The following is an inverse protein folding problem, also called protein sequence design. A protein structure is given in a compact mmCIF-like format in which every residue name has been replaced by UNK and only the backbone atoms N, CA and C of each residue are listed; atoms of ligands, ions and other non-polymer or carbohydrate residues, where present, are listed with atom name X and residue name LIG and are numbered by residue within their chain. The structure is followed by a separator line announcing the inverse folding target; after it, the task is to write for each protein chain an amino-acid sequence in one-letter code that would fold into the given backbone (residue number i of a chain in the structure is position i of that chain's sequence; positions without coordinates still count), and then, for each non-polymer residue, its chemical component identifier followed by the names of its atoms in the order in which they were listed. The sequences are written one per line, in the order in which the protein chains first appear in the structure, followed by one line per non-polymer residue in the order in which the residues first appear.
data_IF_730923490004
#
_entry.id   IF_730923490004
#
_cell.length_a   1.000
_cell.length_b   1.000
_cell.length_c   1.000
_cell.angle_alpha   90.00
_cell.angle_beta   90.00
_cell.angle_gamma   90.00
#
_symmetry.space_group_name_H-M   'P 1'
#
loop_
_entity.id
_entity.type
_entity.pdbx_description
1 polymer ?
#
# COMPACT_ATOMS: atom_id res chain seq x y z
N UNK A 1 -65.00 -7.35 -33.77
CA UNK A 1 -64.38 -5.87 -34.51
C UNK A 1 -64.51 -4.71 -33.51
N UNK A 2 -63.37 -3.97 -33.09
CA UNK A 2 -62.02 -3.73 -33.91
C UNK A 2 -61.69 -2.76 -32.12
N UNK A 3 -60.71 -3.12 -31.65
CA UNK A 3 -59.63 -2.19 -30.60
C UNK A 3 -58.52 -1.40 -31.77
N UNK A 4 -58.54 -0.34 -31.35
CA UNK A 4 -57.95 0.46 -31.88
C UNK A 4 -57.33 2.08 -30.34
N UNK A 5 -56.14 2.20 -30.57
CA UNK A 5 -56.49 2.94 -29.21
C UNK A 5 -56.12 4.62 -29.96
N UNK A 6 -55.96 5.18 -28.41
CA UNK A 6 -56.11 6.92 -28.63
C UNK A 6 -54.54 7.19 -28.59
N UNK A 7 -54.29 7.81 -29.70
CA UNK A 7 -52.82 8.04 -29.65
C UNK A 7 -52.73 9.49 -28.54
N UNK A 8 -51.51 9.56 -27.83
CA UNK A 8 -51.06 10.56 -26.81
C UNK A 8 -49.89 11.14 -27.62
N UNK A 9 -50.93 12.39 -27.98
CA UNK A 9 -50.09 13.75 -29.23
C UNK A 9 -48.82 14.36 -27.85
N UNK A 10 -47.71 14.00 -28.13
CA UNK A 10 -46.50 14.48 -27.25
C UNK A 10 -45.72 15.52 -27.99
N UNK A 11 -46.00 16.65 -27.43
CA UNK A 11 -45.36 18.14 -27.81
C UNK A 11 -44.21 17.83 -28.19
N UNK A 12 -43.30 18.08 -29.45
CA UNK A 12 -42.26 18.51 -29.43
C UNK A 12 -41.85 19.97 -29.26
N UNK A 13 -41.25 20.08 -27.88
CA UNK A 13 -40.51 21.25 -26.78
C UNK A 13 -38.94 21.12 -28.00
N UNK A 14 -38.99 21.93 -29.02
CA UNK A 14 -37.03 22.11 -29.55
C UNK A 14 -36.66 22.95 -28.55
N UNK A 15 -35.43 22.25 -27.67
CA UNK A 15 -34.36 23.01 -27.37
C UNK A 15 -33.78 23.65 -28.16
N UNK A 16 -33.04 24.33 -28.26
CA UNK A 16 -32.12 24.95 -28.79
C UNK A 16 -30.77 25.19 -28.02
N UNK A 17 -30.18 23.93 -28.04
CA UNK A 17 -28.77 23.94 -27.58
C UNK A 17 -28.04 24.82 -27.98
N UNK A 18 -27.85 26.12 -26.73
CA UNK A 18 -26.43 26.37 -26.86
C UNK A 18 -25.58 25.69 -26.13
N UNK A 19 -24.72 25.65 -27.14
CA UNK A 19 -23.41 24.67 -26.67
C UNK A 19 -22.78 25.21 -25.99
N UNK A 20 -22.88 25.15 -24.64
CA UNK A 20 -21.84 25.16 -22.94
C UNK A 20 -20.65 24.48 -23.17
N UNK A 21 -19.69 25.13 -24.35
CA UNK A 21 -18.14 24.78 -23.82
C UNK A 21 -17.92 25.05 -22.83
N UNK A 22 -17.61 23.96 -22.02
CA UNK A 22 -17.20 23.55 -20.90
C UNK A 22 -15.52 23.96 -21.03
N UNK A 23 -14.90 25.05 -20.36
CA UNK A 23 -14.05 25.01 -20.51
C UNK A 23 -12.91 23.60 -20.25
N UNK A 24 -12.26 23.40 -21.08
CA UNK A 24 -11.34 22.16 -21.16
C UNK A 24 -10.87 21.90 -19.86
N UNK A 25 -11.32 20.62 -19.49
CA UNK A 25 -10.89 19.99 -18.35
C UNK A 25 -9.56 20.20 -18.48
N UNK A 26 -8.70 20.78 -17.13
CA UNK A 26 -7.07 21.18 -17.41
C UNK A 26 -6.59 19.95 -17.56
N UNK A 27 -5.97 20.34 -19.06
CA UNK A 27 -4.87 18.94 -19.48
C UNK A 27 -3.97 18.90 -18.83
N UNK A 28 -3.68 18.01 -18.20
CA UNK A 28 -2.70 17.36 -17.03
C UNK A 28 -1.65 17.77 -17.62
N UNK A 29 -0.26 18.62 -17.30
CA UNK A 29 0.70 19.47 -17.35
C UNK A 29 1.20 18.06 -17.61
N UNK A 30 1.72 17.75 -18.57
CA UNK A 30 3.31 16.86 -19.19
C UNK A 30 4.05 16.67 -18.92
N UNK A 31 4.32 17.59 -17.41
CA UNK A 31 5.73 17.73 -17.32
C UNK A 31 5.92 16.22 -16.83
N UNK A 32 7.37 15.87 -17.12
CA UNK A 32 7.81 14.03 -16.55
C UNK A 32 8.05 14.61 -15.63
N UNK A 33 7.96 13.47 -14.63
CA UNK A 33 8.24 13.63 -13.26
C UNK A 33 9.64 13.74 -12.92
N UNK A 34 9.73 14.74 -11.75
CA UNK A 34 10.82 15.38 -11.50
C UNK A 34 12.30 14.10 -12.17
N UNK A 35 13.17 14.42 -12.71
CA UNK A 35 14.79 13.55 -12.23
C UNK A 35 14.83 12.86 -11.54
N UNK A 36 14.54 11.88 -10.94
CA UNK A 36 14.90 11.37 -9.36
C UNK A 36 16.34 10.91 -9.27
N UNK A 37 16.85 11.02 -8.35
CA UNK A 37 17.88 10.49 -7.69
C UNK A 37 18.51 9.06 -6.91
N UNK A 38 19.25 8.87 -7.55
CA UNK A 38 19.96 7.38 -6.67
C UNK A 38 20.44 8.17 -5.33
N UNK A 39 19.77 7.99 -4.37
CA UNK A 39 20.52 8.59 -3.24
C UNK A 39 21.49 7.37 -2.12
N UNK A 40 21.16 5.50 -2.13
CA UNK A 40 22.13 4.72 -1.66
C UNK A 40 22.07 3.74 -2.80
N UNK A 41 23.17 3.02 -3.20
CA UNK A 41 24.42 3.61 -2.70
C UNK A 41 24.65 4.53 -3.35
N UNK A 42 25.63 5.36 -2.67
CA UNK A 42 26.14 6.16 -3.52
C UNK A 42 26.53 6.28 -5.62
N UNK A 43 27.28 5.41 -5.36
CA UNK A 43 27.56 5.60 -6.82
C UNK A 43 26.39 4.01 -7.26
N UNK A 44 26.28 4.20 -8.40
CA UNK A 44 24.81 3.60 -9.57
C UNK A 44 25.82 1.81 -9.85
N UNK A 45 27.40 1.95 -9.76
CA UNK A 45 27.84 0.71 -9.39
C UNK A 45 27.88 -0.36 -8.77
N UNK A 46 27.88 0.77 -7.79
CA UNK A 46 27.44 -0.70 -6.23
C UNK A 46 25.90 -1.14 -6.26
N UNK A 47 24.97 -0.51 -6.68
CA UNK A 47 23.87 -1.17 -6.86
C UNK A 47 23.56 -2.53 -6.88
N UNK A 48 23.02 -3.52 -6.48
CA UNK A 48 22.80 -4.81 -6.19
C UNK A 48 22.85 -5.29 -7.80
N UNK A 49 23.02 -6.24 -8.33
CA UNK A 49 22.71 -6.73 -9.83
C UNK A 49 21.37 -6.98 -9.90
N UNK A 50 20.68 -7.62 -9.11
CA UNK A 50 19.06 -7.95 -9.18
C UNK A 50 18.42 -6.70 -8.94
N UNK A 51 19.05 -5.69 -8.43
CA UNK A 51 17.71 -4.42 -8.51
C UNK A 51 18.16 -3.43 -9.89
N UNK A 52 19.55 -3.76 -10.45
CA UNK A 52 19.61 -2.50 -11.55
C UNK A 52 18.48 -2.11 -12.94
N UNK A 53 17.63 -3.50 -13.07
CA UNK A 53 16.57 -3.51 -13.91
C UNK A 53 15.74 -2.15 -13.25
N UNK A 54 15.35 -2.21 -11.83
CA UNK A 54 14.23 -2.01 -11.10
C UNK A 54 14.99 -0.19 -10.86
N UNK A 55 16.06 -0.22 -10.64
CA UNK A 55 16.64 1.28 -10.38
C UNK A 55 17.08 1.96 -11.80
N UNK A 56 17.28 1.41 -12.50
CA UNK A 56 17.15 2.39 -13.69
C UNK A 56 15.95 2.84 -14.50
N UNK A 57 15.18 2.02 -14.45
CA UNK A 57 13.71 2.13 -14.64
C UNK A 57 13.20 3.72 -13.64
N UNK A 58 13.05 3.31 -11.97
CA UNK A 58 12.94 4.33 -11.47
C UNK A 58 13.55 5.82 -11.93
N UNK A 59 14.59 5.75 -12.06
CA UNK A 59 15.47 6.41 -12.66
C UNK A 59 15.55 7.44 -13.99
N UNK A 60 15.03 6.70 -14.65
CA UNK A 60 14.49 6.86 -16.43
C UNK A 60 12.96 8.14 -16.06
N UNK A 61 13.78 9.37 -16.51
CA UNK A 61 13.21 10.27 -16.97
C UNK A 61 11.45 9.76 -18.10
N UNK A 62 12.04 9.14 -18.93
CA UNK A 62 11.41 8.94 -19.58
C UNK A 62 10.16 7.26 -19.69
N UNK A 63 10.40 7.11 -18.49
CA UNK A 63 10.00 5.91 -18.30
C UNK A 63 8.24 6.10 -18.29
N UNK A 64 7.28 5.17 -18.59
CA UNK A 64 5.65 5.24 -18.12
C UNK A 64 5.38 5.04 -17.49
N UNK A 65 4.38 5.13 -16.65
CA UNK A 65 3.21 4.45 -15.57
C UNK A 65 3.33 2.86 -15.99
N UNK A 66 4.08 2.24 -15.53
CA UNK A 66 3.31 0.48 -15.72
C UNK A 66 2.16 0.01 -15.27
N UNK A 67 1.20 -0.31 -16.19
CA UNK A 67 -0.18 -0.75 -15.54
C UNK A 67 -0.07 -1.72 -14.85
N UNK A 68 -0.58 -2.29 -13.58
CA UNK A 68 -0.71 -3.10 -12.73
C UNK A 68 -0.51 -4.60 -13.22
N UNK A 69 -1.41 -4.37 -14.33
CA UNK A 69 -1.43 -6.19 -14.94
C UNK A 69 -0.43 -6.70 -15.83
N UNK A 70 0.68 -5.38 -16.00
CA UNK A 70 1.50 -6.02 -16.37
C UNK A 70 3.04 -5.63 -15.58
N UNK A 71 2.60 -5.26 -14.10
CA UNK A 71 3.13 -5.75 -13.11
C UNK A 71 4.06 -7.16 -12.88
N UNK A 72 5.26 -6.98 -12.83
CA UNK A 72 5.96 -8.75 -12.64
C UNK A 72 6.36 -8.28 -10.99
N UNK A 73 5.92 -9.91 -10.50
CA UNK A 73 6.81 -10.57 -8.84
C UNK A 73 7.71 -11.26 -9.56
N UNK A 74 8.94 -10.79 -8.94
CA UNK A 74 10.54 -11.15 -8.81
C UNK A 74 11.19 -11.35 -8.04
N UNK A 75 10.45 -11.16 -6.63
CA UNK A 75 11.30 -11.47 -5.76
C UNK A 75 12.18 -10.03 -4.95
N UNK A 76 11.91 -8.63 -5.45
CA UNK A 76 12.25 -7.67 -5.80
C UNK A 76 10.91 -6.59 -4.93
N UNK A 77 11.03 -6.25 -4.29
CA UNK A 77 9.95 -5.33 -3.38
C UNK A 77 10.20 -3.75 -3.20
N UNK A 78 9.34 -2.93 -3.02
CA UNK A 78 9.29 -1.84 -2.72
C UNK A 78 8.77 -1.39 -1.56
N UNK A 79 8.96 -0.48 -0.68
CA UNK A 79 8.76 0.19 0.20
C UNK A 79 8.83 2.42 0.16
N UNK A 80 7.88 2.61 0.74
CA UNK A 80 7.86 3.99 0.53
C UNK A 80 8.00 4.14 1.96
N UNK A 81 9.20 5.04 2.09
CA UNK A 81 9.49 5.76 3.37
C UNK A 81 9.85 7.12 3.64
N UNK A 82 9.67 8.05 4.99
CA UNK A 82 10.25 9.31 4.38
C UNK A 82 11.68 9.13 4.52
N UNK A 83 12.69 10.06 3.74
CA UNK A 83 14.16 10.06 3.66
C UNK A 83 14.58 10.23 4.78
N UNK A 84 13.96 10.94 6.04
CA UNK A 84 14.97 10.76 7.65
C UNK A 84 14.41 9.46 8.42
N UNK A 85 13.73 8.41 7.95
CA UNK A 85 13.54 6.69 8.53
C UNK A 85 14.77 5.96 7.71
N UNK A 86 15.20 6.50 6.54
CA UNK A 86 15.84 5.77 5.69
C UNK A 86 17.30 6.30 6.21
N UNK A 87 17.64 7.41 5.36
CA UNK A 87 18.95 7.45 5.32
C UNK A 87 19.23 8.75 6.81
N UNK A 88 20.51 9.05 7.25
CA UNK A 88 21.38 9.58 7.52
C UNK A 88 22.67 10.56 6.74
N UNK A 89 22.66 11.77 6.28
CA UNK A 89 22.74 12.00 4.99
C UNK A 89 22.88 11.44 3.52
N UNK A 90 24.22 10.49 2.99
CA UNK A 90 23.99 9.57 2.10
C UNK A 90 24.12 7.77 2.69
N UNK A 91 24.29 8.22 3.87
CA UNK A 91 24.43 6.71 4.61
C UNK A 91 22.79 5.97 4.74
N UNK A 92 22.96 4.99 5.28
CA UNK A 92 21.75 4.12 5.80
C UNK A 92 21.86 4.45 7.24
N UNK A 93 20.91 4.95 7.68
CA UNK A 93 20.77 5.79 9.27
C UNK A 93 20.75 4.31 10.31
N UNK A 94 21.41 4.44 11.23
CA UNK A 94 21.42 3.00 12.12
C UNK A 94 20.15 2.75 12.92
N UNK A 95 19.80 1.81 12.82
CA UNK A 95 18.51 1.30 13.24
C UNK A 95 17.59 1.49 12.51
N UNK A 96 17.21 1.75 11.06
CA UNK A 96 16.56 2.04 10.32
C UNK A 96 15.77 0.88 9.84
N UNK A 97 14.11 0.43 9.59
CA UNK A 97 13.25 -0.75 9.06
C UNK A 97 13.07 -0.38 8.26
N UNK A 98 12.67 -1.19 7.28
CA UNK A 98 11.40 -1.42 6.38
C UNK A 98 9.92 -0.85 6.80
N UNK A 99 9.41 -0.84 7.69
CA UNK A 99 8.93 -0.33 8.76
C UNK A 99 8.37 -0.63 10.48
N UNK A 100 7.58 -0.10 10.65
CA UNK A 100 7.62 -0.31 12.22
C UNK A 100 6.45 -1.65 12.93
N UNK A 101 6.44 -2.55 12.09
CA UNK A 101 5.52 -3.82 12.27
C UNK A 101 6.11 -4.80 12.36
N UNK A 102 5.87 -6.12 12.77
CA UNK A 102 6.58 -7.39 12.77
C UNK A 102 6.35 -7.92 10.89
N UNK A 103 5.61 -7.33 10.14
CA UNK A 103 5.31 -7.50 9.13
C UNK A 103 5.02 -6.29 8.61
N UNK A 104 5.20 -5.98 7.43
CA UNK A 104 5.20 -4.75 6.75
C UNK A 104 4.54 -5.18 5.42
N UNK A 105 3.65 -3.99 4.63
CA UNK A 105 2.98 -3.81 3.74
C UNK A 105 4.36 -3.67 2.48
N UNK A 106 4.21 -4.56 1.72
CA UNK A 106 5.09 -4.36 0.15
C UNK A 106 4.50 -4.27 -0.76
N UNK A 107 4.98 -4.06 -1.88
CA UNK A 107 4.44 -4.11 -3.36
C UNK A 107 5.40 -4.12 -4.20
N UNK A 108 5.54 -4.16 -5.64
CA UNK A 108 6.71 -4.43 -6.62
C UNK A 108 6.77 -2.63 -7.01
N UNK A 109 8.27 -2.93 -7.86
CA UNK A 109 8.79 -1.40 -7.74
C UNK A 109 8.13 -0.81 -9.18
N UNK A 110 7.55 -1.67 -9.83
CA UNK A 110 6.85 -1.01 -11.00
C UNK A 110 5.62 -0.12 -10.65
N UNK A 111 5.20 0.09 -9.58
CA UNK A 111 4.05 0.80 -8.91
C UNK A 111 4.30 2.27 -8.65
N UNK A 112 6.17 2.52 -8.64
CA UNK A 112 6.52 3.81 -9.20
C UNK A 112 7.27 4.40 -10.27
N UNK A 113 7.01 3.27 -11.11
CA UNK A 113 7.90 3.76 -12.52
C UNK A 113 6.48 4.55 -13.01
N UNK A 114 7.65 5.61 -13.40
CA UNK A 114 7.21 6.56 -14.29
C UNK A 114 5.96 7.51 -13.81
N UNK A 115 6.01 7.89 -12.37
CA UNK A 115 5.09 8.22 -11.38
C UNK A 115 5.62 9.22 -10.55
N UNK A 116 4.63 10.76 -10.61
CA UNK A 116 5.24 11.26 -9.27
C UNK A 116 5.14 10.56 -7.93
N UNK A 117 5.73 11.58 -6.93
CA UNK A 117 5.52 11.39 -5.49
C UNK A 117 3.35 11.24 -5.13
N UNK A 118 2.66 11.75 -5.57
CA UNK A 118 1.30 11.42 -5.53
C UNK A 118 0.88 10.81 -6.13
N UNK A 119 1.48 10.44 -7.63
CA UNK A 119 0.97 8.71 -8.08
C UNK A 119 1.22 7.66 -7.57
N UNK A 120 2.56 7.52 -6.58
CA UNK A 120 3.03 6.76 -6.42
C UNK A 120 2.15 5.94 -4.77
N UNK A 121 2.44 7.89 -4.26
CA UNK A 121 1.43 7.23 -2.65
C UNK A 121 -0.20 6.59 -3.12
N UNK A 122 -0.83 7.44 -4.45
CA UNK A 122 -1.98 6.58 -4.28
C UNK A 122 -2.06 5.66 -5.51
N UNK A 123 -1.01 4.71 -6.23
CA UNK A 123 -0.42 3.34 -6.02
C UNK A 123 -0.59 2.20 -5.71
N UNK A 124 0.21 2.86 -4.57
CA UNK A 124 0.01 1.91 -2.97
C UNK A 124 -1.12 2.33 -2.25
N UNK A 125 -2.02 2.73 -2.48
CA UNK A 125 -3.20 2.45 -1.32
C UNK A 125 -3.72 3.81 -0.55
N UNK A 126 -2.69 4.69 -0.81
CA UNK A 126 -2.91 6.00 0.22
C UNK A 126 -3.94 7.02 -0.46
N UNK A 127 -5.02 7.66 -0.09
CA UNK A 127 -5.69 8.46 -0.24
C UNK A 127 -5.64 9.75 -0.96
N UNK A 128 -5.53 10.61 -2.13
CA UNK A 128 -5.17 11.75 -2.10
C UNK A 128 -5.47 12.79 -1.06
N UNK A 129 -6.16 12.93 -0.34
CA UNK A 129 -6.50 13.63 0.36
C UNK A 129 -5.79 13.79 2.12
N UNK A 130 -5.73 12.32 2.07
CA UNK A 130 -4.91 11.77 3.19
C UNK A 130 -3.41 12.16 3.20
N UNK A 131 -3.02 12.17 1.60
CA UNK A 131 -1.25 12.02 1.43
C UNK A 131 -1.31 14.08 1.41
N UNK A 132 -2.54 14.77 1.13
CA UNK A 132 -2.16 15.86 0.86
C UNK A 132 -1.80 16.73 2.23
N UNK A 133 -3.03 15.85 3.71
CA UNK A 133 -2.92 16.32 4.53
C UNK A 133 -1.40 16.29 5.72
N UNK A 134 -1.33 14.73 5.37
CA UNK A 134 -0.36 14.14 6.07
C UNK A 134 1.40 14.27 5.59
N UNK A 135 1.42 14.20 4.42
CA UNK A 135 2.93 13.98 3.45
C UNK A 135 3.45 15.34 2.60
N UNK A 136 2.10 16.50 2.83
CA UNK A 136 2.77 17.87 2.70
C UNK A 136 4.25 18.41 2.85
N UNK A 137 5.10 18.21 2.10
CA UNK A 137 6.78 18.83 2.31
C UNK A 137 7.58 17.74 3.00
N UNK A 138 7.17 16.60 3.42
CA UNK A 138 7.66 15.23 3.67
C UNK A 138 8.75 14.83 2.67
N UNK A 139 9.59 14.61 2.76
CA UNK A 139 10.90 14.07 1.58
C UNK A 139 10.64 12.33 1.73
N UNK A 140 10.06 11.84 0.82
CA UNK A 140 9.70 10.58 0.73
C UNK A 140 11.11 9.91 -0.15
N UNK A 141 10.89 8.24 -0.27
CA UNK A 141 12.34 7.61 -0.86
C UNK A 141 11.21 6.09 -1.37
N UNK A 142 11.68 5.59 -2.37
CA UNK A 142 11.66 4.33 -2.35
C UNK A 142 12.80 2.82 -2.34
N UNK A 143 12.62 2.88 -0.86
CA UNK A 143 13.15 1.55 -0.63
C UNK A 143 13.32 0.42 -1.55
N UNK A 144 14.17 0.22 -2.53
CA UNK A 144 14.09 -0.59 -3.32
C UNK A 144 14.91 -2.17 -3.01
N UNK A 145 14.34 -3.45 -2.53
CA UNK A 145 15.23 -4.44 -1.80
C UNK A 145 14.54 -5.93 -2.63
N UNK A 146 15.37 -6.60 -2.15
CA UNK A 146 15.39 -8.12 -1.96
C UNK A 146 15.93 -8.73 -0.77
N UNK A 147 14.73 -9.61 -0.43
CA UNK A 147 15.08 -10.44 0.87
C UNK A 147 16.47 -11.78 0.47
N UNK A 148 17.16 -11.89 1.62
CA UNK A 148 17.77 -13.00 1.70
C UNK A 148 17.28 -14.11 0.72
N UNK A 149 18.06 -14.88 0.46
CA UNK A 149 17.71 -16.09 0.45
C UNK A 149 16.65 -17.27 1.58
N UNK A 150 17.06 -17.04 2.43
CA UNK A 150 16.15 -17.62 3.55
C UNK A 150 14.79 -17.66 3.39
N UNK A 151 14.42 -15.99 3.34
CA UNK A 151 13.20 -15.40 2.90
C UNK A 151 12.52 -16.14 1.64
N UNK A 152 11.23 -16.56 1.89
CA UNK A 152 10.47 -17.55 0.57
C UNK A 152 9.47 -16.94 0.29
N UNK A 153 8.60 -17.15 -0.94
CA UNK A 153 7.36 -16.44 -1.16
C UNK A 153 6.37 -17.53 -0.48
N UNK A 154 5.32 -17.54 -0.35
CA UNK A 154 4.26 -18.03 0.46
C UNK A 154 2.82 -18.03 -0.48
N UNK A 155 1.82 -18.78 0.26
CA UNK A 155 0.33 -18.92 -0.80
C UNK A 155 -0.41 -17.76 -0.14
N UNK A 156 -1.41 -17.77 -0.97
CA UNK A 156 -2.61 -16.90 -0.94
C UNK A 156 -3.78 -17.80 0.03
N UNK A 157 -3.28 -18.39 1.24
CA UNK A 157 -4.13 -19.23 1.50
C UNK A 157 -4.73 -19.87 3.32
N UNK A 158 -3.97 -18.34 3.98
CA UNK A 158 -4.32 -18.68 5.69
C UNK A 158 -3.61 -19.52 6.20
N UNK A 159 -3.14 -20.64 5.13
CA UNK A 159 -2.31 -22.15 5.77
C UNK A 159 -0.94 -21.36 5.89
N UNK A 160 -0.67 -20.64 7.26
CA UNK A 160 0.78 -20.47 7.01
C UNK A 160 1.97 -21.67 7.11
N UNK A 161 3.02 -21.77 6.79
CA UNK A 161 3.75 -23.16 6.76
C UNK A 161 4.78 -22.68 8.17
N UNK A 162 5.58 -23.73 9.10
CA UNK A 162 6.23 -23.77 9.76
C UNK A 162 7.63 -23.13 10.08
N UNK A 163 7.90 -22.54 8.64
CA UNK A 163 8.71 -21.17 8.67
C UNK A 163 8.09 -20.13 8.18
N UNK A 164 7.17 -19.91 8.82
CA UNK A 164 6.05 -18.63 8.32
C UNK A 164 6.73 -17.24 8.48
N UNK A 165 7.55 -16.69 9.70
CA UNK A 165 8.23 -16.03 10.03
C UNK A 165 9.17 -15.60 8.81
N UNK A 166 10.07 -16.51 7.59
CA UNK A 166 10.35 -16.85 6.74
C UNK A 166 9.94 -16.49 5.70
N UNK A 167 8.88 -16.14 5.84
CA UNK A 167 7.86 -15.93 4.13
C UNK A 167 7.15 -14.66 4.07
N UNK A 168 7.70 -14.32 2.78
CA UNK A 168 6.46 -12.83 2.12
C UNK A 168 5.25 -13.47 1.61
N UNK A 169 4.23 -13.19 2.10
CA UNK A 169 3.31 -13.46 1.66
C UNK A 169 2.30 -12.59 0.57
N UNK A 170 1.31 -13.07 -0.19
CA UNK A 170 0.06 -12.07 -0.55
C UNK A 170 -0.37 -11.27 0.37
N UNK A 171 -0.90 -9.92 0.84
CA UNK A 171 -1.50 -9.07 1.27
C UNK A 171 -2.98 -9.59 1.71
N UNK A 172 -3.36 -10.90 1.79
CA UNK A 172 -5.03 -11.17 1.45
C UNK A 172 -5.54 -11.30 2.97
N UNK A 173 -6.70 -11.19 3.34
CA UNK A 173 -7.15 -10.88 4.63
C UNK A 173 -7.37 -12.68 5.40
N UNK A 174 -6.83 -13.80 4.44
CA UNK A 174 -6.74 -15.22 5.04
C UNK A 174 -5.13 -15.07 5.74
N UNK A 175 -4.42 -14.76 4.91
CA UNK A 175 -3.20 -14.77 5.39
C UNK A 175 -2.70 -13.69 6.53
N UNK A 176 -3.75 -12.20 6.40
CA UNK A 176 -3.33 -11.28 7.67
C UNK A 176 -3.73 -12.00 9.22
N UNK A 177 -5.04 -12.75 8.82
CA UNK A 177 -5.89 -13.31 10.09
C UNK A 177 -4.78 -14.57 10.63
N UNK A 178 -4.45 -15.26 9.87
CA UNK A 178 -3.02 -16.58 10.20
C UNK A 178 -2.43 -16.00 10.78
N UNK A 179 -1.38 -14.97 10.33
CA UNK A 179 -0.32 -13.79 10.49
C UNK A 179 -0.73 -13.58 12.47
N UNK A 180 -1.65 -12.87 12.36
CA UNK A 180 -2.42 -12.47 13.83
C UNK A 180 -2.64 -13.93 14.40
N UNK A 181 -3.41 -14.74 14.19
CA UNK A 181 -3.03 -15.33 15.15
C UNK A 181 -1.81 -16.47 15.97
N UNK A 182 -0.79 -16.74 14.56
CA UNK A 182 0.30 -17.19 14.90
C UNK A 182 1.21 -15.86 15.45
N UNK A 183 1.47 -14.61 15.70
CA UNK A 183 2.11 -13.90 16.05
C UNK A 183 1.40 -13.66 17.72
N UNK A 184 -0.08 -13.65 18.35
CA UNK A 184 -0.74 -13.80 19.48
C UNK A 184 -0.40 -15.14 19.97
N UNK A 185 -0.50 -16.13 19.36
CA UNK A 185 0.14 -17.35 20.06
C UNK A 185 1.37 -17.42 20.92
N UNK A 186 2.39 -16.78 19.96
CA UNK A 186 3.49 -16.84 20.70
C UNK A 186 3.65 -15.53 21.46
N UNK A 187 3.63 -15.43 22.64
CA UNK A 187 4.10 -14.62 23.58
C UNK A 187 5.32 -13.44 23.57
N UNK A 188 6.49 -14.26 23.04
CA UNK A 188 7.53 -13.13 22.44
C UNK A 188 6.91 -12.32 21.33
N UNK A 189 6.21 -12.58 20.19
CA UNK A 189 5.91 -11.97 19.61
C UNK A 189 5.15 -10.65 19.49
N UNK A 190 4.48 -10.43 20.88
CA UNK A 190 3.37 -9.32 21.19
C UNK A 190 3.51 -8.94 22.57
N UNK A 191 3.09 -7.67 22.60
CA UNK A 191 3.39 -6.77 23.77
C UNK A 191 2.06 -5.76 23.97
N UNK A 192 2.10 -5.71 25.53
CA UNK A 192 0.73 -4.46 25.79
C UNK A 192 1.71 -3.18 26.33
N UNK A 193 1.22 -2.31 25.62
CA UNK A 193 2.07 -1.13 26.01
C UNK A 193 1.46 -0.02 26.19
N UNK A 194 1.80 0.89 26.90
CA UNK A 194 1.22 2.38 26.81
C UNK A 194 1.74 3.35 25.88
N UNK A 195 0.54 4.15 25.48
CA UNK A 195 0.88 5.16 24.02
C UNK A 195 2.56 5.83 24.34
N UNK A 196 3.09 5.99 23.54
CA UNK A 196 4.36 6.85 24.06
C UNK A 196 5.87 5.78 23.67
N UNK A 197 5.48 4.57 24.01
CA UNK A 197 6.48 3.42 24.54
C UNK A 197 8.29 3.07 23.24
N UNK A 198 9.20 2.98 23.99
CA UNK A 198 10.11 2.28 23.01
C UNK A 198 9.17 1.84 21.61
N UNK A 199 10.39 2.29 20.49
CA UNK A 199 9.99 2.00 19.10
C UNK A 199 10.37 -0.05 18.81
N UNK A 200 9.32 -1.12 18.85
CA UNK A 200 9.52 -2.66 18.90
C UNK A 200 9.35 -2.97 17.40
N UNK A 201 9.99 -2.98 16.26
CA UNK A 201 9.33 -3.57 14.94
C UNK A 201 9.44 -4.78 14.70
N UNK A 202 9.62 -5.51 15.78
CA UNK A 202 9.22 -7.14 15.63
C UNK A 202 8.60 -7.80 16.47
N UNK A 203 7.37 -6.99 16.97
CA UNK A 203 6.40 -7.37 18.05
C UNK A 203 5.25 -6.93 17.73
N UNK A 204 4.19 -6.98 17.83
CA UNK A 204 2.52 -6.88 17.79
C UNK A 204 2.51 -5.85 19.15
N UNK A 205 1.84 -4.67 18.61
CA UNK A 205 1.74 -3.57 20.00
C UNK A 205 0.10 -3.50 20.18
N UNK A 206 -0.20 -4.29 21.53
CA UNK A 206 -1.42 -3.91 21.97
C UNK A 206 -0.82 -2.65 22.85
N UNK A 207 -2.58 -2.30 22.58
CA UNK A 207 -2.56 -1.26 23.86
C UNK A 207 -2.74 -1.40 25.17
N UNK A 208 -3.43 -2.58 25.53
CA UNK A 208 -4.31 -3.02 26.21
C UNK A 208 -4.19 -4.41 26.54
N UNK A 209 -4.24 -5.09 27.30
CA UNK A 209 -4.59 -6.79 27.79
C UNK A 209 -5.85 -6.89 27.08
N UNK A 210 -7.16 -6.06 27.20
CA UNK A 210 -8.28 -5.96 26.59
C UNK A 210 -8.31 -6.34 25.10
N UNK A 211 -7.14 -5.39 24.44
CA UNK A 211 -7.53 -5.33 22.93
C UNK A 211 -6.77 -6.93 22.48
N UNK A 212 -5.65 -7.64 23.30
CA UNK A 212 -5.07 -8.81 23.33
C UNK A 212 -6.00 -10.03 23.02
N UNK A 213 -6.93 -9.60 23.79
CA UNK A 213 -7.58 -10.83 24.55
C UNK A 213 -8.80 -10.40 23.09
N UNK A 214 -9.41 -9.34 23.10
CA UNK A 214 -10.07 -9.24 22.44
C UNK A 214 -10.03 -9.54 20.52
N UNK A 215 -8.51 -9.54 19.94
CA UNK A 215 -7.95 -10.10 19.03
C UNK A 215 -8.04 -11.76 19.16
N UNK A 216 -7.54 -12.09 20.11
CA UNK A 216 -7.50 -13.75 20.12
C UNK A 216 -8.85 -14.47 20.51
N UNK A 217 -9.41 -13.93 20.98
CA UNK A 217 -11.12 -14.49 21.08
C UNK A 217 -12.30 -13.95 19.77
N UNK A 218 -11.53 -13.15 19.07
CA UNK A 218 -12.63 -12.66 17.70
C UNK A 218 -12.96 -13.93 17.21
N UNK A 219 -14.06 -13.91 17.13
CA UNK A 219 -14.93 -15.62 16.32
C UNK A 219 -14.47 -15.49 14.91
N UNK A 220 -14.28 -16.13 14.38
CA UNK A 220 -13.91 -17.24 12.74
C UNK A 220 -15.47 -16.72 11.92
N UNK A 221 -16.64 -16.49 12.17
CA UNK A 221 -17.70 -16.06 11.55
C UNK A 221 -17.36 -14.78 11.58
N UNK A 222 -17.16 -13.88 12.51
CA UNK A 222 -16.63 -12.80 12.60
C UNK A 222 -15.19 -12.37 11.74
N UNK A 223 -14.38 -13.07 11.44
CA UNK A 223 -13.15 -12.92 10.42
C UNK A 223 -13.79 -13.05 9.32
N UNK A 224 -14.90 -14.18 8.82
CA UNK A 224 -15.63 -14.03 7.55
C UNK A 224 -16.37 -12.79 7.68
N UNK A 225 -17.06 -12.49 8.44
CA UNK A 225 -17.86 -11.28 7.92
C UNK A 225 -16.88 -10.01 7.65
N UNK A 226 -15.62 -9.74 8.40
CA UNK A 226 -14.88 -8.66 8.40
C UNK A 226 -14.76 -8.69 6.81
N UNK A 227 -14.07 -9.95 6.37
CA UNK A 227 -13.31 -9.90 4.95
C UNK A 227 -14.47 -9.94 3.78
N UNK A 228 -15.30 -9.74 3.74
CA UNK A 228 -16.79 -10.00 2.68
C UNK A 228 -17.28 -9.09 3.09
N UNK A 229 -17.84 -8.54 4.09
CA UNK A 229 -18.58 -6.98 4.08
C UNK A 229 -17.89 -6.12 3.67
N UNK A 230 -18.67 -5.13 3.00
CA UNK A 230 -18.29 -3.64 2.49
C UNK A 230 -17.71 -2.78 3.66
N UNK A 231 -16.32 -1.97 3.27
CA UNK A 231 -15.75 -1.25 4.36
C UNK A 231 -16.76 -0.02 4.93
N UNK A 232 -17.50 0.57 4.26
CA UNK A 232 -18.20 1.26 4.66
C UNK A 232 -19.56 0.81 5.45
N UNK A 233 -19.78 -0.59 5.11
CA UNK A 233 -20.97 -1.10 5.69
C UNK A 233 -20.86 -1.46 7.09
N UNK A 234 -19.22 -1.99 7.51
CA UNK A 234 -18.53 -2.64 8.75
C UNK A 234 -18.84 -0.78 9.33
N UNK A 235 -17.79 0.04 8.70
CA UNK A 235 -18.05 1.07 9.62
C UNK A 235 -19.10 1.63 9.90
N UNK A 236 -20.67 1.99 8.91
CA UNK A 236 -21.87 2.37 9.54
C UNK A 236 -22.68 1.42 11.12
N UNK A 237 -22.66 0.10 10.95
CA UNK A 237 -22.75 -0.57 11.94
C UNK A 237 -22.69 -0.45 12.92
N UNK A 238 -21.26 0.05 13.07
CA UNK A 238 -20.01 0.13 13.72
C UNK A 238 -20.63 -1.10 14.98
N UNK A 239 -19.66 -1.40 16.58
CA UNK A 239 -19.56 -2.91 17.13
C UNK A 239 -18.39 -3.54 16.79
N UNK A 240 -18.40 -4.87 17.11
CA UNK A 240 -17.23 -5.83 17.01
C UNK A 240 -16.24 -5.94 16.20
N UNK A 241 -17.03 -6.72 14.30
CA UNK A 241 -16.41 -6.22 13.48
C UNK A 241 -15.81 -5.16 13.12
N UNK A 242 -17.05 -4.03 12.89
CA UNK A 242 -15.85 -3.17 13.01
C UNK A 242 -14.39 -2.74 13.57
N UNK A 243 -14.61 -2.93 15.35
CA UNK A 243 -13.73 -2.49 16.23
C UNK A 243 -12.29 -3.55 15.78
N UNK A 244 -12.44 -4.80 15.67
CA UNK A 244 -11.73 -5.64 14.92
C UNK A 244 -11.13 -5.86 13.51
N UNK A 245 -11.83 -5.10 12.89
CA UNK A 245 -11.16 -4.80 11.78
C UNK A 245 -10.36 -3.44 11.70
N UNK A 246 -10.55 -2.61 12.77
CA UNK A 246 -9.95 -0.98 12.75
C UNK A 246 -8.40 -1.64 13.57
N UNK A 247 -8.61 -2.85 14.75
CA UNK A 247 -7.64 -2.87 15.51
C UNK A 247 -6.32 -3.83 14.25
N UNK A 248 -6.63 -5.15 13.65
CA UNK A 248 -6.48 -5.15 12.64
C UNK A 248 -5.40 -4.66 11.85
N UNK A 249 -6.16 -3.24 11.39
CA UNK A 249 -5.41 -2.24 10.29
C UNK A 249 -4.33 -1.86 11.13
N UNK A 250 -4.70 -1.13 12.69
CA UNK A 250 -3.43 -0.63 13.06
C UNK A 250 -2.27 -1.48 13.63
N UNK A 251 -2.69 -2.61 13.39
CA UNK A 251 -1.22 -3.82 14.34
C UNK A 251 -0.95 -4.02 12.99
N UNK A 252 -1.23 -3.84 12.23
CA UNK A 252 -0.05 -4.27 10.50
C UNK A 252 -0.22 -3.09 10.24
N UNK A 253 -0.30 -2.20 10.54
CA UNK A 253 -0.66 -0.27 9.61
C UNK A 253 -0.73 -0.63 7.94
N UNK A 254 -2.07 -1.56 7.93
CA UNK A 254 -2.99 -1.43 6.50
C UNK A 254 -3.77 -0.09 6.92
N UNK A 255 -4.01 0.44 5.98
CA UNK A 255 -5.05 1.50 5.28
C UNK A 255 -6.62 1.35 5.42
N UNK A 256 -7.28 1.95 5.13
CA UNK A 256 -8.69 1.77 5.23
C UNK A 256 -9.26 1.23 3.64
N UNK A 257 -7.84 1.34 3.06
CA UNK A 257 -8.10 1.29 1.51
C UNK A 257 -7.29 -0.25 1.27
N UNK A 258 -6.80 -1.02 2.26
CA UNK A 258 -6.59 -2.00 2.36
C UNK A 258 -8.06 -3.36 1.71
N UNK A 259 -7.54 -3.89 0.75
CA UNK A 259 -8.45 -5.11 0.10
C UNK A 259 -8.31 -6.31 0.40
N UNK A 260 -7.16 -6.17 1.14
CA UNK A 260 -7.02 -7.91 1.66
C UNK A 260 -7.31 -8.98 0.35
N UNK A 261 -7.22 -9.02 -0.83
CA UNK A 261 -6.99 -9.81 -2.31
C UNK A 261 -5.97 -9.85 -2.69
N UNK A 262 -4.72 -9.02 -2.18
CA UNK A 262 -3.50 -9.40 -1.80
C UNK A 262 -3.13 -8.43 -3.25
N UNK A 263 -3.66 -7.10 -3.45
CA UNK A 263 -3.23 -6.03 -4.72
C UNK A 263 -4.12 -4.55 -3.74
N UNK A 264 -3.34 -4.19 -4.04
CA UNK A 264 -3.25 -2.44 -3.59
C UNK A 264 -4.91 -2.12 -4.36
N UNK A 265 -5.56 -0.74 -3.64
CA UNK A 265 -6.52 -0.18 -4.37
C UNK A 265 -5.87 1.00 -5.20
N UNK A 266 -5.83 1.83 -5.83
CA UNK A 266 -5.63 2.58 -6.98
C UNK A 266 -6.82 3.99 -6.21
N UNK A 267 -6.26 4.72 -6.18
CA UNK A 267 -7.16 5.67 -5.31
C UNK A 267 -6.90 7.05 -6.00
N UNK A 268 -6.46 7.07 -7.02
CA UNK A 268 -6.59 8.47 -8.25
C UNK A 268 -6.49 7.24 -9.65
N UNK A 269 -7.76 7.03 -9.66
CA UNK A 269 -8.29 6.44 -11.00
C UNK A 269 -8.80 7.57 -12.50
N UNK A 270 -8.38 7.60 -13.49
CA UNK A 270 -8.80 8.41 -14.53
C UNK A 270 -10.62 8.05 -14.59
N UNK A 271 -11.53 8.61 -15.25
CA UNK A 271 -12.65 8.34 -15.47
C UNK A 271 -13.08 7.27 -15.60
N UNK A 272 -12.24 6.22 -16.45
CA UNK A 272 -12.91 4.94 -16.96
C UNK A 272 -12.21 3.49 -16.01
N UNK A 273 -12.78 3.11 -15.71
CA UNK A 273 -13.39 1.84 -15.07
C UNK A 273 -12.28 1.70 -13.74
N UNK A 274 -12.89 0.54 -12.60
CA UNK A 274 -12.09 0.42 -11.44
C UNK A 274 -11.12 -0.27 -12.63
N UNK A 275 -9.25 0.11 -11.85
CA UNK A 275 -8.36 -0.61 -12.35
C UNK A 275 -7.84 -1.46 -11.44
N UNK A 276 -7.61 -3.00 -11.58
CA UNK A 276 -7.18 -3.56 -10.47
C UNK A 276 -5.66 -2.95 -10.27
N UNK A 277 -4.89 -2.67 -8.98
CA UNK A 277 -4.36 -2.58 -8.62
C UNK A 277 -2.86 -3.54 -8.79
N UNK A 278 -1.75 -3.08 -7.83
CA UNK A 278 -0.30 -3.73 -7.56
C UNK A 278 -0.66 -5.07 -6.73
N UNK A 279 0.09 -6.06 -6.97
CA UNK A 279 0.37 -6.95 -6.16
C UNK A 279 0.77 -6.24 -4.99
N UNK A 280 0.23 -6.59 -3.66
CA UNK A 280 0.56 -6.25 -2.32
C UNK A 280 0.88 -7.46 -1.93
N UNK A 281 1.64 -7.25 -1.16
CA UNK A 281 2.43 -8.71 0.40
C UNK A 281 2.90 -7.77 1.43
N UNK A 282 2.57 -9.05 2.35
CA UNK A 282 3.43 -8.73 3.88
C UNK A 282 4.50 -9.59 3.74
N UNK A 283 5.50 -9.17 4.27
CA UNK A 283 6.77 -9.43 4.57
C UNK A 283 7.33 -9.44 5.87
N UNK A 284 8.34 -10.00 6.43
CA UNK A 284 8.91 -9.68 7.90
C UNK A 284 9.62 -8.32 7.68
N UNK A 285 9.47 -7.91 8.74
CA UNK A 285 10.31 -6.61 9.19
C UNK A 285 11.91 -6.81 9.40
N UNK A 286 12.73 -6.42 8.83
CA UNK A 286 14.09 -6.47 8.88
C UNK A 286 14.93 -4.90 9.09
N UNK A 287 15.97 -4.84 9.57
CA UNK A 287 16.62 -3.48 8.99
C UNK A 287 17.10 -3.75 7.93
N UNK A 288 17.57 -2.11 7.20
CA UNK A 288 17.91 -1.50 6.18
C UNK A 288 19.43 -2.27 5.74
N UNK A 289 20.26 -2.06 6.62
CA UNK A 289 21.03 -3.17 6.72
C UNK A 289 21.52 -4.54 6.99
N UNK A 290 20.64 -4.90 6.83
CA UNK A 290 20.54 -6.83 7.09
C UNK A 290 19.81 -6.96 5.98
N UNK A 291 19.62 -6.16 5.01
CA UNK A 291 18.98 -6.52 3.55
C UNK A 291 20.63 -7.21 2.44
N UNK A 292 20.61 -7.64 1.70
CA UNK A 292 21.64 -8.33 1.17
C UNK A 292 21.51 -7.63 -0.02
N UNK A 293 20.54 -7.43 -0.55
CA UNK A 293 20.11 -6.17 -1.96
C UNK A 293 19.15 -4.97 -1.47
N UNK A 294 19.73 -3.83 -1.11
CA UNK A 294 18.85 -2.66 -1.25
C UNK A 294 19.90 -1.51 -2.09
N UNK A 295 18.94 -0.42 -2.58
CA UNK A 295 19.00 0.49 -3.15
C UNK A 295 17.56 1.73 -2.65
N UNK A 296 18.25 2.62 -2.40
CA UNK A 296 17.22 3.83 -2.03
C UNK A 296 16.74 5.21 -3.17
N UNK A 297 15.96 5.01 -3.54
CA UNK A 297 15.80 6.37 -4.79
C UNK A 297 14.59 7.40 -4.40
N UNK A 298 15.24 8.64 -4.73
CA UNK A 298 14.51 9.88 -4.29
C UNK A 298 13.19 9.90 -4.97
N UNK A 299 11.91 9.85 -4.10
CA UNK A 299 10.67 10.75 -4.71
C UNK A 299 10.50 11.74 -4.59
N UNK A 300 11.08 12.47 -4.18
CA UNK A 300 11.15 14.01 -3.60
C UNK A 300 10.19 14.42 -2.31
N UNK A 301 9.55 15.53 -2.37
CA UNK A 301 8.05 15.90 -1.63
C UNK A 301 6.71 16.86 -2.15
N UNK A 302 5.55 16.44 -2.00
CA UNK A 302 5.05 17.15 -2.53
C UNK A 302 4.52 18.68 -2.08
N UNK A 303 4.38 19.45 -2.91
CA UNK A 303 4.14 20.36 -3.06
C UNK A 303 3.04 21.55 -3.76
N UNK A 304 2.15 21.91 -2.79
CA UNK A 304 0.73 22.12 -3.17
C UNK A 304 1.50 24.34 -3.16
N UNK A 305 1.42 24.63 -4.27
CA UNK A 305 1.78 26.19 -4.83
C UNK A 305 1.02 27.13 -4.01
N UNK A 306 2.29 27.46 -3.54
CA UNK A 306 1.78 29.03 -2.98
C UNK A 306 1.01 30.07 -3.76
#
# INVERSE_FOLDING_TARGET
MARTPLVVALCLTAFVGTAFAWPDAPTQPGAGAPARKLLHPADPRDVPIVLRPYVRSLLDPNQKPVEPDAAKVSGVYLRVLSRRQALDGTNLKPGSWIGARPFVFLTVPDAANGRDLLGTLSAIGYDPEEILDTEKGIEKVAVVFAYPDSIRGGEPSGKLPADWDRRVFPATWDNVFALTDNLTADKDRWTVRSEGDTFMPTKLQFRSDKEAVFVTGFPDEGKTRVKTVDYTALRETRGADWAYRQLIERLFGASEHFRGDGRTKLTIVGKRKPRVGFPEFLGPNMELKDLPAIAIVGLGAIRVGE
#
